data_IF_670087358696
#
_entry.id   IF_670087358696
#
_cell.length_a   1.000
_cell.length_b   1.000
_cell.length_c   1.000
_cell.angle_alpha   90.00
_cell.angle_beta   90.00
_cell.angle_gamma   90.00
#
_symmetry.space_group_name_H-M   'P 1'
#
loop_
_entity.id
_entity.type
_entity.pdbx_description
1 polymer ?
#
# COMPACT_ATOMS: atom_id res chain seq x y z
N UNK A 1 18.96 15.71 -25.07
CA UNK A 1 17.35 16.52 -24.51
C UNK A 1 16.77 15.75 -23.93
N UNK A 2 16.08 15.22 -22.90
CA UNK A 2 15.06 14.23 -22.35
C UNK A 2 13.49 14.54 -23.08
N UNK A 3 13.25 14.22 -24.58
CA UNK A 3 11.73 14.92 -24.76
C UNK A 3 10.73 13.67 -24.06
N UNK A 4 9.67 14.26 -24.30
CA UNK A 4 8.98 13.41 -23.71
C UNK A 4 8.18 12.10 -24.42
N UNK A 5 8.89 12.57 -25.93
CA UNK A 5 9.08 10.79 -26.28
C UNK A 5 9.99 9.95 -25.86
N UNK A 6 11.18 10.86 -25.54
CA UNK A 6 12.49 9.64 -25.13
C UNK A 6 12.00 9.05 -23.57
N UNK A 7 10.88 10.02 -22.61
CA UNK A 7 10.29 9.41 -21.33
C UNK A 7 9.19 8.47 -21.90
N UNK A 8 8.54 8.56 -22.44
CA UNK A 8 7.96 7.60 -23.18
C UNK A 8 8.16 5.78 -23.41
N UNK A 9 9.14 5.92 -24.28
CA UNK A 9 10.10 4.89 -24.49
C UNK A 9 10.85 3.89 -23.79
N UNK A 10 11.73 4.98 -22.80
CA UNK A 10 11.67 4.16 -21.41
C UNK A 10 11.42 3.67 -20.78
N UNK A 11 10.04 4.27 -20.31
CA UNK A 11 8.91 3.55 -19.80
C UNK A 11 8.88 2.41 -20.19
N UNK A 12 8.10 2.52 -21.46
CA UNK A 12 7.69 1.16 -22.11
C UNK A 12 8.90 0.14 -22.14
N UNK A 13 10.02 0.18 -22.16
CA UNK A 13 11.08 -0.32 -22.26
C UNK A 13 11.84 -1.06 -21.01
N UNK A 14 11.63 -0.41 -20.07
CA UNK A 14 11.53 -1.13 -18.60
C UNK A 14 9.60 -2.39 -18.40
N UNK A 15 8.72 -1.57 -18.82
CA UNK A 15 7.52 -1.96 -18.37
C UNK A 15 7.24 -3.38 -19.57
N UNK A 16 7.94 -2.92 -20.74
CA UNK A 16 8.28 -4.37 -21.71
C UNK A 16 9.31 -5.54 -20.84
N UNK A 17 10.44 -4.83 -20.10
CA UNK A 17 11.30 -6.30 -19.71
C UNK A 17 10.72 -6.55 -18.28
N UNK A 18 9.38 -6.31 -18.41
CA UNK A 18 9.12 -6.42 -17.01
C UNK A 18 7.81 -7.58 -16.86
N UNK A 19 8.27 -8.22 -17.49
CA UNK A 19 7.77 -9.82 -17.28
C UNK A 19 8.70 -10.89 -16.05
N UNK A 20 9.62 -10.01 -15.72
CA UNK A 20 10.33 -10.45 -14.28
C UNK A 20 9.21 -10.44 -13.17
N UNK A 21 8.50 -11.22 -12.77
CA UNK A 21 8.37 -11.77 -11.51
C UNK A 21 7.28 -10.94 -10.80
N UNK A 22 6.43 -10.91 -11.55
CA UNK A 22 5.18 -10.65 -10.66
C UNK A 22 5.03 -11.81 -9.62
N UNK A 23 5.53 -11.58 -8.43
CA UNK A 23 5.34 -12.51 -7.36
C UNK A 23 4.58 -13.43 -7.53
N UNK A 24 4.45 -14.84 -7.93
CA UNK A 24 3.10 -15.99 -8.03
C UNK A 24 2.09 -15.69 -7.68
N UNK A 25 1.33 -15.26 -8.43
CA UNK A 25 -0.27 -14.40 -8.00
C UNK A 25 -0.95 -15.89 -6.74
N UNK A 26 -0.55 -15.19 -5.69
CA UNK A 26 -0.53 -16.31 -4.26
C UNK A 26 -1.93 -17.16 -5.02
N UNK A 27 -2.23 -18.38 -5.22
CA UNK A 27 -2.52 -19.38 -5.39
C UNK A 27 -4.60 -18.98 -4.53
N UNK A 28 -5.36 -18.13 -5.37
CA UNK A 28 -6.11 -18.20 -4.98
C UNK A 28 -7.47 -19.04 -4.01
N UNK A 29 -7.22 -18.94 -3.11
CA UNK A 29 -7.64 -20.54 -1.96
C UNK A 29 -8.87 -20.08 -1.99
N UNK A 30 -9.97 -20.35 -2.51
CA UNK A 30 -11.45 -20.61 -2.39
C UNK A 30 -11.44 -20.19 -0.78
N UNK A 31 -11.86 -19.07 -0.58
CA UNK A 31 -12.05 -18.83 1.06
C UNK A 31 -11.01 -17.99 1.77
N UNK A 32 -10.30 -17.50 0.96
CA UNK A 32 -9.19 -17.00 1.85
C UNK A 32 -9.75 -15.33 1.95
N UNK A 33 -10.10 -14.64 3.06
CA UNK A 33 -10.56 -13.33 2.67
C UNK A 33 -9.43 -12.05 2.03
N UNK A 34 -9.71 -11.76 0.63
CA UNK A 34 -8.30 -10.66 0.42
C UNK A 34 -8.09 -9.86 1.69
N UNK A 35 -6.54 -9.50 1.64
CA UNK A 35 -6.37 -9.08 2.72
C UNK A 35 -6.59 -7.38 2.23
N UNK A 36 -6.76 -6.27 2.63
CA UNK A 36 -6.85 -5.07 1.96
C UNK A 36 -5.53 -4.16 2.83
N UNK A 37 -5.43 -4.14 1.67
CA UNK A 37 -3.67 -3.10 1.94
C UNK A 37 -4.37 -1.83 2.14
N UNK A 38 -3.65 -0.89 2.87
CA UNK A 38 -4.54 0.45 3.46
C UNK A 38 -2.84 0.95 3.29
N UNK A 39 -3.00 2.10 2.31
CA UNK A 39 -2.04 3.16 1.86
C UNK A 39 -1.96 3.91 2.82
N UNK A 40 -0.61 5.03 3.10
CA UNK A 40 -0.68 6.05 3.74
C UNK A 40 -1.39 7.10 3.66
N UNK A 41 -2.03 7.51 1.98
CA UNK A 41 -3.26 8.06 1.67
C UNK A 41 -4.81 7.94 2.59
N UNK A 42 -4.74 6.69 2.39
CA UNK A 42 -6.06 5.74 2.99
C UNK A 42 -5.82 6.10 4.56
N UNK A 43 -4.92 6.21 5.49
CA UNK A 43 -4.71 6.04 6.56
C UNK A 43 -5.00 7.28 6.98
N UNK A 44 -4.38 8.09 6.59
CA UNK A 44 -4.79 9.89 6.62
C UNK A 44 -5.87 10.19 6.36
N UNK A 45 -6.77 9.48 5.53
CA UNK A 45 -8.12 10.17 5.15
C UNK A 45 -9.12 9.45 6.53
N UNK A 46 -8.53 8.03 6.73
CA UNK A 46 -9.43 7.59 8.09
C UNK A 46 -8.86 8.12 9.56
N UNK A 47 -8.06 8.18 9.97
CA UNK A 47 -7.26 9.44 10.77
C UNK A 47 -8.37 10.37 11.37
N UNK A 48 -8.49 10.82 12.24
CA UNK A 48 -8.79 11.72 12.56
C UNK A 48 -8.47 12.73 13.83
N UNK A 49 -7.87 14.11 13.57
CA UNK A 49 -7.07 15.04 14.04
C UNK A 49 -7.71 14.71 15.57
N UNK A 50 -6.53 14.30 16.56
CA UNK A 50 -6.55 13.93 17.76
C UNK A 50 -7.05 12.90 18.75
N UNK A 51 -7.23 12.16 17.81
CA UNK A 51 -7.49 10.41 18.08
C UNK A 51 -6.03 10.20 18.33
N UNK A 52 -6.47 9.04 19.08
CA UNK A 52 -5.42 8.60 19.79
C UNK A 52 -5.35 7.17 19.00
N UNK A 53 -6.40 7.08 18.79
CA UNK A 53 -6.44 5.26 18.15
C UNK A 53 -7.58 5.04 16.25
N UNK A 54 -6.93 4.27 15.70
CA UNK A 54 -7.03 4.42 14.65
C UNK A 54 -7.88 2.84 14.17
N UNK A 55 -8.60 2.63 13.53
CA UNK A 55 -9.37 1.82 13.19
C UNK A 55 -9.20 1.15 11.90
N UNK A 56 -8.52 -0.11 11.93
CA UNK A 56 -8.24 -0.80 10.66
C UNK A 56 -9.17 -2.10 10.64
N UNK A 57 -9.62 -2.89 9.55
CA UNK A 57 -10.23 -4.14 9.22
C UNK A 57 -8.96 -5.29 9.80
N UNK A 58 -9.23 -6.14 10.53
CA UNK A 58 -8.59 -7.22 11.05
C UNK A 58 -7.64 -7.92 9.97
N UNK A 59 -8.01 -7.70 9.12
CA UNK A 59 -7.01 -8.45 7.82
C UNK A 59 -6.09 -7.97 7.21
N UNK A 60 -6.37 -6.38 7.18
CA UNK A 60 -5.60 -5.27 6.51
C UNK A 60 -4.52 -5.25 6.85
N UNK A 61 -3.70 -5.09 5.38
CA UNK A 61 -1.97 -4.70 5.67
C UNK A 61 -2.44 -3.13 5.91
N UNK A 62 -1.49 -2.84 6.75
CA UNK A 62 -1.09 -1.50 7.13
C UNK A 62 0.42 -1.11 6.32
N UNK A 63 0.72 -0.07 5.63
CA UNK A 63 1.76 0.51 4.88
C UNK A 63 3.05 0.69 6.28
N UNK A 64 4.26 0.42 5.78
CA UNK A 64 4.81 0.18 6.66
C UNK A 64 5.57 1.46 6.97
N UNK A 65 5.42 2.85 5.98
CA UNK A 65 5.90 4.07 6.29
C UNK A 65 5.08 4.79 7.41
N UNK A 66 3.54 4.21 6.85
CA UNK A 66 2.53 4.29 7.68
C UNK A 66 2.48 4.24 9.51
N UNK A 67 3.36 2.99 9.62
CA UNK A 67 3.41 2.00 10.75
C UNK A 67 4.36 3.13 11.47
N UNK A 68 5.45 3.40 11.13
CA UNK A 68 6.59 4.46 11.63
C UNK A 68 5.74 5.44 11.86
N UNK A 69 4.80 6.34 11.27
CA UNK A 69 4.12 7.83 11.59
C UNK A 69 2.98 7.53 12.57
N UNK A 70 2.43 6.46 12.66
CA UNK A 70 1.55 5.98 13.53
C UNK A 70 2.20 6.28 15.60
N UNK A 71 3.69 5.00 14.88
CA UNK A 71 4.23 4.90 16.00
C UNK A 71 4.93 6.30 17.24
N UNK A 72 5.31 7.49 16.10
CA UNK A 72 5.83 8.70 16.39
C UNK A 72 4.32 9.43 16.95
N UNK A 73 3.84 9.43 16.81
CA UNK A 73 2.50 10.08 17.00
C UNK A 73 2.01 9.20 18.32
N UNK A 74 2.60 8.17 18.81
CA UNK A 74 1.43 7.46 20.18
C UNK A 74 -0.01 7.00 19.73
N UNK A 75 -0.10 6.69 18.28
CA UNK A 75 -1.19 6.64 18.10
C UNK A 75 -1.47 4.91 18.25
N UNK A 76 -2.32 4.82 18.21
CA UNK A 76 -2.60 2.93 18.13
C UNK A 76 -3.77 2.68 17.57
N UNK A 77 -3.44 1.05 16.78
CA UNK A 77 -3.79 0.56 15.73
C UNK A 77 -5.05 -0.03 16.58
N UNK A 78 -6.37 -0.23 16.14
CA UNK A 78 -6.85 -0.80 16.56
C UNK A 78 -8.05 -1.89 15.36
N UNK A 79 -7.72 -3.43 15.67
CA UNK A 79 -8.11 -3.76 14.19
C UNK A 79 -9.80 -4.47 15.01
N UNK A 80 -10.63 -4.25 13.66
CA UNK A 80 -11.66 -4.42 14.04
C UNK A 80 -12.62 -5.60 12.76
#
# INVERSE_FOLDING_TARGET
MLTKGAVEDLIMQHLSRGAGGAAPLAKIIPGRKKRVFISDWELRRIYKPGAKTVQVPADSIVSPLSLDWLDYNGITIVRV
#
